data_IF_847065664356
#
_entry.id   IF_847065664356
#
_cell.length_a   1.000
_cell.length_b   1.000
_cell.length_c   1.000
_cell.angle_alpha   90.00
_cell.angle_beta   90.00
_cell.angle_gamma   90.00
#
_symmetry.space_group_name_H-M   'P 1'
#
loop_
_entity.id
_entity.type
_entity.pdbx_description
1 polymer ?
#
# COMPACT_ATOMS: atom_id res chain seq x y z
N UNK A 1 -15.71 -11.26 33.29
CA UNK A 1 -15.99 -9.56 33.06
C UNK A 1 -16.55 -9.74 31.85
N UNK A 2 -17.73 -9.07 31.36
CA UNK A 2 -18.32 -8.50 30.45
C UNK A 2 -17.94 -7.39 29.97
N UNK A 3 -16.87 -7.35 28.72
CA UNK A 3 -16.59 -5.91 28.37
C UNK A 3 -17.63 -5.36 27.82
N UNK A 4 -18.13 -4.14 28.26
CA UNK A 4 -19.31 -3.52 27.98
C UNK A 4 -19.31 -3.25 26.15
N UNK A 5 -20.54 -3.57 25.76
CA UNK A 5 -20.28 -3.60 24.59
C UNK A 5 -20.90 -2.22 23.88
N UNK A 6 -19.60 -1.27 23.23
CA UNK A 6 -20.21 0.07 22.87
C UNK A 6 -20.84 0.14 21.51
N UNK A 7 -22.17 0.04 21.22
CA UNK A 7 -22.99 -0.06 20.33
C UNK A 7 -22.98 1.49 19.39
N UNK A 8 -22.41 1.89 19.40
CA UNK A 8 -21.69 3.08 18.84
C UNK A 8 -20.57 3.00 18.01
N UNK A 9 -19.77 1.67 17.71
CA UNK A 9 -18.77 1.91 16.64
C UNK A 9 -19.08 0.25 15.64
N UNK A 10 -19.56 -0.02 15.36
CA UNK A 10 -19.50 -1.69 15.01
C UNK A 10 -18.96 -1.74 13.47
N UNK A 11 -18.99 -0.30 12.76
CA UNK A 11 -18.37 -0.06 11.64
C UNK A 11 -16.75 -0.18 12.00
N UNK A 12 -16.41 -0.06 13.06
CA UNK A 12 -14.83 -0.02 13.33
C UNK A 12 -14.73 -1.45 13.63
N UNK A 13 -15.37 -1.99 14.65
CA UNK A 13 -15.18 -3.15 14.87
C UNK A 13 -15.18 -4.43 13.85
N UNK A 14 -15.80 -4.00 12.64
CA UNK A 14 -15.63 -4.67 11.77
C UNK A 14 -14.90 -4.74 10.91
N UNK A 15 -14.00 -3.77 11.00
CA UNK A 15 -12.92 -3.32 10.29
C UNK A 15 -11.90 -3.99 10.96
N UNK A 16 -11.51 -3.55 12.38
CA UNK A 16 -10.40 -4.29 12.96
C UNK A 16 -10.43 -5.84 12.93
N UNK A 17 -11.54 -6.79 12.92
CA UNK A 17 -11.77 -7.97 13.06
C UNK A 17 -11.41 -8.21 11.82
N UNK A 18 -11.65 -7.63 10.33
CA UNK A 18 -11.48 -8.07 9.00
C UNK A 18 -9.87 -8.10 8.88
N UNK A 19 -8.96 -6.87 9.48
CA UNK A 19 -7.64 -6.62 9.51
C UNK A 19 -7.06 -7.79 10.36
N UNK A 20 -7.60 -8.37 11.05
CA UNK A 20 -7.11 -9.37 12.21
C UNK A 20 -7.13 -10.90 11.51
N UNK A 21 -8.32 -10.93 10.87
CA UNK A 21 -8.65 -12.56 9.79
C UNK A 21 -7.79 -12.37 8.80
N UNK A 22 -7.36 -11.23 8.25
CA UNK A 22 -6.37 -10.58 7.07
C UNK A 22 -4.93 -11.27 7.41
N UNK A 23 -4.64 -11.10 8.55
CA UNK A 23 -3.32 -11.01 9.01
C UNK A 23 -3.23 -12.31 9.67
N UNK A 24 -4.35 -13.53 10.26
CA UNK A 24 -4.39 -14.55 9.75
C UNK A 24 -4.43 -15.92 9.14
N UNK A 25 -5.52 -15.26 7.59
CA UNK A 25 -5.41 -16.20 7.07
C UNK A 25 -5.78 -15.52 5.16
N UNK A 26 -4.83 -14.38 5.17
CA UNK A 26 -5.05 -13.80 4.02
C UNK A 26 -6.25 -13.11 4.01
N UNK A 27 -6.23 -12.17 2.37
CA UNK A 27 -7.60 -11.37 2.18
C UNK A 27 -8.38 -12.29 1.54
N UNK A 28 -8.21 -13.70 1.01
CA UNK A 28 -9.09 -14.24 0.96
C UNK A 28 -9.76 -15.50 1.70
N UNK A 29 -8.65 -16.05 2.84
CA UNK A 29 -9.56 -16.41 3.60
C UNK A 29 -10.26 -16.36 4.93
N UNK A 30 -11.92 -15.32 4.79
CA UNK A 30 -12.65 -15.28 5.86
C UNK A 30 -13.89 -15.08 4.96
N UNK A 31 -14.55 -14.97 5.97
CA UNK A 31 -16.32 -15.12 5.21
C UNK A 31 -16.63 -13.71 6.28
N UNK A 32 -17.96 -13.06 5.24
CA UNK A 32 -18.47 -12.24 6.35
C UNK A 32 -19.40 -12.51 7.56
N UNK A 33 -19.19 -13.65 7.77
CA UNK A 33 -20.00 -14.41 9.52
C UNK A 33 -19.14 -14.44 10.15
N UNK A 34 -17.57 -15.08 9.67
CA UNK A 34 -16.79 -14.75 10.60
C UNK A 34 -15.88 -13.67 11.14
N UNK A 35 -16.34 -12.25 10.27
CA UNK A 35 -16.09 -11.12 10.81
C UNK A 35 -17.05 -10.54 11.35
N UNK A 36 -18.29 -10.78 10.89
CA UNK A 36 -19.56 -10.55 12.36
C UNK A 36 -18.93 -11.24 13.88
N UNK A 37 -18.55 -12.88 13.45
CA UNK A 37 -18.63 -13.21 15.06
C UNK A 37 -16.89 -13.04 15.89
N UNK A 38 -16.16 -12.62 14.65
CA UNK A 38 -15.35 -11.85 15.65
C UNK A 38 -15.01 -10.66 15.95
N UNK A 39 -16.28 -10.01 15.51
CA UNK A 39 -16.98 -8.21 15.82
C UNK A 39 -17.60 -8.39 17.26
N UNK A 40 -17.88 -9.71 17.76
CA UNK A 40 -18.93 -10.37 18.78
C UNK A 40 -20.08 -9.76 18.43
N UNK A 41 -20.60 -9.81 17.44
CA UNK A 41 -22.24 -9.69 16.98
C UNK A 41 -22.37 -10.50 15.36
N UNK A 42 -23.70 -10.38 16.01
CA UNK A 42 -24.56 -11.89 14.75
C UNK A 42 -24.68 -11.65 13.85
N UNK A 43 -24.58 -12.53 12.48
CA UNK A 43 -24.25 -12.58 11.34
C UNK A 43 -25.32 -11.42 10.44
N UNK A 44 -26.46 -11.47 11.34
CA UNK A 44 -27.14 -10.14 9.93
C UNK A 44 -26.73 -8.37 11.14
N UNK A 45 -26.37 -8.20 12.13
CA UNK A 45 -25.31 -6.87 12.28
C UNK A 45 -24.54 -6.45 11.11
N UNK A 46 -23.46 -6.72 10.77
CA UNK A 46 -23.00 -6.30 9.81
C UNK A 46 -23.41 -5.87 8.34
N UNK A 47 -24.61 -5.83 8.11
CA UNK A 47 -25.38 -5.64 7.05
C UNK A 47 -25.63 -4.65 6.97
N UNK A 48 -26.10 -4.13 8.00
CA UNK A 48 -26.18 -2.37 8.06
C UNK A 48 -25.49 -1.61 8.01
N UNK A 49 -23.81 -1.85 7.61
CA UNK A 49 -22.77 -1.19 7.41
C UNK A 49 -22.24 -1.06 6.33
N UNK A 50 -22.33 -2.78 5.89
CA UNK A 50 -21.59 -3.25 4.46
C UNK A 50 -22.94 -4.37 3.85
N UNK A 51 -22.86 -4.12 2.67
CA UNK A 51 -23.96 -5.02 1.66
C UNK A 51 -23.51 -6.31 1.75
N UNK A 52 -21.97 -6.68 2.02
CA UNK A 52 -21.20 -7.58 1.92
C UNK A 52 -19.90 -7.91 2.15
N UNK A 53 -18.80 -8.51 1.85
CA UNK A 53 -17.79 -9.12 2.41
C UNK A 53 -16.65 -8.42 1.97
N UNK A 54 -16.92 -8.10 0.26
CA UNK A 54 -16.35 -7.18 -1.21
C UNK A 54 -16.39 -5.85 -0.32
N UNK A 55 -17.26 -4.69 0.06
CA UNK A 55 -17.87 -3.83 0.89
C UNK A 55 -16.96 -3.49 1.61
N UNK A 56 -17.00 -4.47 2.73
CA UNK A 56 -16.49 -4.54 3.92
C UNK A 56 -14.84 -4.27 3.78
N UNK A 57 -14.18 -5.11 2.77
CA UNK A 57 -12.77 -5.31 2.31
C UNK A 57 -12.28 -4.06 1.69
N UNK A 58 -13.22 -3.30 0.49
CA UNK A 58 -12.86 -2.02 0.16
C UNK A 58 -12.92 -1.13 0.98
N UNK A 59 -13.19 -1.24 1.89
CA UNK A 59 -13.21 -0.25 3.26
C UNK A 59 -11.73 -0.17 4.03
N UNK A 60 -11.98 -1.72 3.94
CA UNK A 60 -10.71 -2.06 4.58
C UNK A 60 -9.34 -1.37 3.98
N UNK A 61 -9.46 -1.72 2.14
CA UNK A 61 -7.87 -0.92 1.42
C UNK A 61 -8.31 0.78 1.17
N UNK A 62 -9.49 0.93 1.62
CA UNK A 62 -9.43 2.46 1.51
C UNK A 62 -8.32 3.17 2.64
N UNK A 63 -8.75 2.64 3.81
CA UNK A 63 -8.19 3.31 5.21
C UNK A 63 -6.88 2.93 4.42
N UNK A 64 -6.10 1.88 4.12
CA UNK A 64 -4.48 1.52 4.14
C UNK A 64 -4.38 2.37 2.91
N UNK A 65 -4.75 2.35 2.05
CA UNK A 65 -4.70 3.86 1.24
C UNK A 65 -4.48 4.99 1.53
N UNK A 66 -5.18 5.28 2.13
CA UNK A 66 -5.37 7.04 3.19
C UNK A 66 -3.77 6.96 3.77
N UNK A 67 -3.90 6.21 4.64
CA UNK A 67 -2.56 5.45 5.84
C UNK A 67 -1.01 5.43 5.14
N UNK A 68 -1.03 4.92 3.71
CA UNK A 68 -0.23 4.39 2.78
C UNK A 68 0.32 5.70 1.82
N UNK A 69 -0.23 6.78 1.50
CA UNK A 69 -0.67 7.93 0.53
C UNK A 69 -0.15 9.32 2.07
N UNK A 70 -0.79 9.29 3.34
CA UNK A 70 0.38 9.76 4.34
C UNK A 70 1.80 9.56 4.57
N UNK A 71 2.09 8.15 4.49
CA UNK A 71 3.59 7.61 4.94
C UNK A 71 3.95 8.44 3.65
N UNK A 72 3.82 8.20 2.50
CA UNK A 72 4.55 8.13 1.05
C UNK A 72 4.93 9.86 1.53
N UNK A 73 3.87 10.75 1.63
CA UNK A 73 3.74 12.39 1.76
C UNK A 73 4.91 12.97 2.27
N UNK A 74 4.93 11.81 3.99
CA UNK A 74 5.54 12.68 4.70
C UNK A 74 7.30 12.35 4.39
N UNK A 75 7.66 11.12 3.45
CA UNK A 75 8.64 10.61 3.03
C UNK A 75 9.07 11.66 2.02
N UNK A 76 8.20 11.95 1.16
CA UNK A 76 8.12 13.10 0.00
C UNK A 76 9.03 14.06 0.59
N UNK A 77 8.33 14.43 1.51
CA UNK A 77 8.41 16.05 2.18
C UNK A 77 8.65 17.12 1.49
N UNK A 78 8.47 17.35 0.45
CA UNK A 78 8.41 18.47 -1.08
C UNK A 78 9.87 18.06 -1.57
N UNK A 79 10.04 16.83 -1.96
CA UNK A 79 11.41 16.88 -2.44
C UNK A 79 12.70 16.99 -1.41
N UNK A 80 12.95 17.29 -0.41
CA UNK A 80 14.09 17.89 0.57
C UNK A 80 14.64 16.44 1.04
N UNK A 81 16.10 16.90 1.43
CA UNK A 81 16.77 17.75 0.61
C UNK A 81 16.86 18.08 -0.61
N UNK A 82 16.99 17.01 -1.54
CA UNK A 82 16.41 16.90 -2.90
C UNK A 82 15.73 15.73 -3.34
N UNK A 83 15.48 15.78 -4.88
CA UNK A 83 14.41 15.42 -5.24
C UNK A 83 15.07 13.82 -5.37
N UNK A 84 16.11 13.33 -5.36
CA UNK A 84 16.34 11.94 -5.62
C UNK A 84 16.53 11.24 -4.57
N UNK A 85 16.93 11.94 -3.56
CA UNK A 85 16.99 11.43 -1.74
C UNK A 85 15.72 11.06 -1.67
N UNK A 86 14.34 12.30 -1.85
CA UNK A 86 13.29 12.77 -1.30
C UNK A 86 12.59 11.09 -2.01
N UNK A 87 12.54 11.04 -3.81
CA UNK A 87 12.30 9.39 -3.68
C UNK A 87 12.94 8.31 -3.72
N UNK A 88 13.80 8.25 -3.34
CA UNK A 88 14.55 7.49 -2.24
C UNK A 88 13.80 6.76 -1.29
N UNK A 89 13.50 8.01 -0.30
CA UNK A 89 12.82 8.19 1.12
C UNK A 89 11.50 7.69 0.32
N UNK A 90 10.53 8.12 -0.51
CA UNK A 90 9.29 7.79 -0.51
C UNK A 90 9.34 5.85 -1.26
N UNK A 91 10.53 5.53 -1.49
CA UNK A 91 10.74 3.69 -1.78
C UNK A 91 10.76 3.27 -0.56
N UNK A 92 11.68 3.93 0.84
CA UNK A 92 11.83 3.12 1.73
C UNK A 92 10.11 2.98 2.80
N UNK A 93 9.38 4.45 2.98
CA UNK A 93 8.08 4.24 3.62
C UNK A 93 7.43 3.09 2.52
N UNK A 94 7.34 3.29 1.15
CA UNK A 94 6.30 2.05 0.49
C UNK A 94 7.05 0.21 1.52
N UNK A 95 8.61 0.11 1.22
CA UNK A 95 8.96 -0.91 2.02
C UNK A 95 8.52 -0.89 3.48
N UNK A 96 8.79 0.09 3.94
CA UNK A 96 7.75 0.01 5.82
C UNK A 96 6.42 -0.26 6.24
N UNK A 97 5.88 0.40 4.94
CA UNK A 97 4.23 0.12 5.50
C UNK A 97 3.64 -1.18 4.69
N UNK A 98 4.66 -2.19 3.71
CA UNK A 98 4.13 -3.25 3.63
C UNK A 98 4.57 -4.32 4.64
N UNK A 99 5.95 -3.80 5.34
CA UNK A 99 6.22 -4.67 6.61
C UNK A 99 5.97 -4.57 7.89
N UNK A 100 4.97 -3.21 7.72
CA UNK A 100 4.78 -2.73 9.36
C UNK A 100 3.19 -2.84 9.17
N UNK A 101 2.49 -2.78 7.96
CA UNK A 101 0.87 -2.46 8.10
C UNK A 101 0.73 -3.78 6.90
N UNK A 102 0.91 -5.60 7.28
CA UNK A 102 1.12 -6.13 5.92
C UNK A 102 -0.39 -6.60 5.77
N UNK A 103 -1.43 -6.53 6.87
CA UNK A 103 -3.17 -6.81 6.79
C UNK A 103 -3.53 -5.71 5.68
N UNK A 104 -3.56 -4.41 5.84
CA UNK A 104 -3.83 -3.33 5.30
C UNK A 104 -3.36 -3.29 3.97
N UNK A 105 -1.75 -3.97 3.44
CA UNK A 105 -0.78 -4.19 2.08
C UNK A 105 -1.69 -5.20 1.25
N UNK A 106 -1.91 -6.14 2.18
CA UNK A 106 -2.70 -7.10 1.28
C UNK A 106 -4.60 -6.89 0.81
N UNK A 107 -4.67 -6.40 1.81
CA UNK A 107 -5.67 -5.81 1.32
C UNK A 107 -5.92 -4.52 0.45
N UNK A 108 -5.21 -3.78 0.25
CA UNK A 108 -5.10 -2.69 -0.82
C UNK A 108 -4.61 -3.54 -2.35
N UNK A 109 -3.77 -4.57 -2.09
CA UNK A 109 -3.16 -5.12 -3.52
C UNK A 109 -3.34 -6.80 -4.16
N UNK A 110 -3.90 -7.26 -2.40
CA UNK A 110 -4.23 -8.88 -2.62
C UNK A 110 -5.49 -9.24 -2.56
N UNK A 111 -6.13 -8.54 -2.35
CA UNK A 111 -7.74 -8.38 -1.77
C UNK A 111 -8.99 -9.45 -3.41
N UNK A 112 -8.35 -8.71 -4.54
CA UNK A 112 -8.64 -9.21 -5.71
C UNK A 112 -10.28 -8.14 -5.69
N UNK A 113 -10.12 -7.07 -4.70
CA UNK A 113 -11.40 -6.59 -5.10
C UNK A 113 -11.13 -4.68 -5.57
N UNK A 114 -11.57 -4.92 -7.08
CA UNK A 114 -11.34 -3.77 -7.76
C UNK A 114 -11.59 -2.31 -7.48
N UNK A 115 -10.29 -1.42 -7.20
CA UNK A 115 -10.40 -0.16 -6.81
C UNK A 115 -11.22 0.83 -7.68
N UNK A 116 -11.74 0.45 -9.01
CA UNK A 116 -13.00 0.96 -9.30
C UNK A 116 -14.07 0.87 -9.03
N UNK A 117 -13.64 -0.58 -8.25
CA UNK A 117 -15.58 -0.55 -7.26
C UNK A 117 -16.28 0.32 -6.55
N UNK A 118 -15.63 1.19 -5.60
CA UNK A 118 -15.65 1.97 -4.69
C UNK A 118 -14.97 3.44 -4.89
N UNK A 119 -16.05 4.37 -5.56
CA UNK A 119 -15.23 6.04 -5.41
C UNK A 119 -14.04 6.58 -4.50
N UNK A 120 -15.07 6.01 -3.37
CA UNK A 120 -13.58 6.34 -2.19
C UNK A 120 -12.36 5.97 -1.88
N UNK A 121 -12.41 4.44 -2.39
CA UNK A 121 -11.36 3.44 -2.66
C UNK A 121 -10.88 4.06 -3.86
N UNK A 122 -11.52 4.25 -5.13
CA UNK A 122 -10.24 4.66 -6.27
C UNK A 122 -9.76 5.92 -5.67
N UNK A 123 -10.09 6.83 -5.37
CA UNK A 123 -10.09 8.17 -4.74
C UNK A 123 -8.33 8.22 -3.81
N UNK A 124 -8.92 7.58 -2.96
CA UNK A 124 -7.64 7.00 -1.95
C UNK A 124 -6.19 6.61 -2.70
N UNK A 125 -7.04 5.54 -3.37
CA UNK A 125 -5.58 4.73 -4.44
C UNK A 125 -5.35 6.13 -4.99
N UNK A 126 -5.59 6.81 -5.76
CA UNK A 126 -5.20 8.00 -7.09
C UNK A 126 -4.34 8.81 -6.11
N UNK A 127 -4.73 9.24 -4.56
CA UNK A 127 -4.02 9.77 -3.83
C UNK A 127 -2.73 9.26 -3.58
N UNK A 128 -2.92 8.19 -3.44
CA UNK A 128 -1.43 7.02 -2.79
C UNK A 128 -0.78 7.27 -4.35
N UNK A 129 -1.06 7.02 -5.35
CA UNK A 129 0.02 7.57 -6.38
C UNK A 129 0.55 8.72 -6.97
N UNK A 130 -0.58 9.84 -6.40
CA UNK A 130 -0.06 10.59 -6.81
C UNK A 130 1.23 11.33 -6.40
N UNK A 131 1.55 10.99 -4.87
CA UNK A 131 2.77 10.89 -4.12
C UNK A 131 3.66 11.01 -4.99
N UNK A 132 3.73 9.54 -5.33
CA UNK A 132 4.83 8.96 -6.41
C UNK A 132 5.25 10.03 -7.63
N UNK A 133 4.03 10.10 -8.41
CA UNK A 133 3.55 10.84 -9.58
C UNK A 133 4.54 12.32 -9.49
N UNK A 134 4.43 13.26 -8.41
CA UNK A 134 5.16 13.76 -8.13
C UNK A 134 6.36 14.00 -7.80
N UNK A 135 7.15 13.18 -7.06
CA UNK A 135 8.43 12.67 -6.48
C UNK A 135 9.19 12.37 -7.74
N UNK A 136 8.75 11.24 -8.53
CA UNK A 136 9.10 11.49 -10.00
C UNK A 136 9.32 12.69 -11.03
N UNK A 137 7.64 13.29 -10.96
CA UNK A 137 8.03 14.54 -11.95
C UNK A 137 9.35 15.67 -11.47
N UNK A 138 9.44 15.75 -10.25
CA UNK A 138 10.52 16.84 -9.66
C UNK A 138 12.16 16.10 -9.89
N UNK A 139 12.39 14.66 -9.88
CA UNK A 139 13.14 13.90 -10.07
C UNK A 139 13.44 14.29 -11.65
N UNK A 140 12.18 14.28 -12.91
CA UNK A 140 12.68 13.75 -14.27
C UNK A 140 12.57 15.81 -14.73
N UNK A 141 12.45 16.71 -13.90
CA UNK A 141 12.86 18.09 -13.87
C UNK A 141 14.20 18.49 -13.90
N UNK A 142 14.90 17.89 -13.31
CA UNK A 142 16.32 17.95 -12.81
C UNK A 142 16.89 17.31 -14.48
N UNK A 143 16.53 17.07 -15.17
CA UNK A 143 17.53 16.35 -16.65
C UNK A 143 16.94 17.40 -17.31
N UNK A 144 18.19 17.20 -18.66
CA UNK A 144 18.21 18.19 -19.85
C UNK A 144 16.66 17.40 -20.31
N UNK A 145 16.09 18.48 -21.12
CA UNK A 145 14.68 18.04 -21.52
C UNK A 145 14.13 17.79 -22.72
N UNK A 146 15.21 17.20 -23.69
CA UNK A 146 15.48 15.97 -24.45
C UNK A 146 15.73 14.57 -24.19
N UNK A 147 16.30 14.54 -22.87
CA UNK A 147 16.54 12.98 -21.73
C UNK A 147 15.42 12.61 -21.24
N UNK A 148 14.05 13.84 -20.70
CA UNK A 148 13.04 13.49 -20.03
C UNK A 148 12.03 12.43 -20.31
N UNK A 149 12.03 11.47 -19.71
CA UNK A 149 11.28 10.40 -19.81
C UNK A 149 9.68 10.77 -19.31
N UNK A 150 8.58 9.89 -20.17
CA UNK A 150 7.07 10.05 -20.03
C UNK A 150 6.93 10.01 -18.23
N UNK A 151 6.43 10.95 -17.23
CA UNK A 151 6.44 10.81 -15.84
C UNK A 151 5.77 9.72 -15.27
N UNK A 152 4.64 9.67 -16.06
CA UNK A 152 3.65 8.01 -15.32
C UNK A 152 4.48 7.13 -16.16
N UNK A 153 4.95 6.45 -17.40
CA UNK A 153 5.78 5.50 -17.05
C UNK A 153 6.59 5.19 -16.27
N UNK A 154 7.51 6.39 -15.75
CA UNK A 154 8.76 6.13 -14.88
C UNK A 154 8.05 5.95 -13.09
N UNK A 155 6.74 6.47 -12.81
CA UNK A 155 6.09 6.26 -11.90
C UNK A 155 5.89 5.00 -11.90
N UNK A 156 5.12 4.51 -12.66
CA UNK A 156 4.84 3.06 -12.84
C UNK A 156 5.92 2.13 -13.00
N UNK A 157 7.19 1.94 -13.24
CA UNK A 157 8.44 1.60 -13.48
C UNK A 157 8.75 1.67 -11.84
N UNK A 158 9.20 2.50 -10.88
CA UNK A 158 9.40 2.81 -9.27
C UNK A 158 8.24 1.82 -8.86
N UNK A 159 6.84 1.87 -8.81
CA UNK A 159 5.86 1.45 -8.29
C UNK A 159 5.87 -0.27 -8.25
N UNK A 160 6.45 -0.73 -9.64
CA UNK A 160 6.44 -2.02 -9.93
C UNK A 160 7.57 -2.77 -9.34
N UNK A 161 9.03 -1.61 -9.13
CA UNK A 161 10.07 -2.23 -8.39
C UNK A 161 9.55 -2.64 -7.19
N UNK A 162 9.04 -1.65 -6.94
CA UNK A 162 8.28 -1.45 -5.08
C UNK A 162 7.75 -2.27 -4.48
N UNK A 163 6.77 -2.57 -5.41
CA UNK A 163 5.66 -4.20 -5.17
C UNK A 163 6.43 -5.07 -5.47
N UNK A 164 7.78 -5.50 -6.47
CA UNK A 164 8.31 -6.69 -6.68
C UNK A 164 9.42 -6.76 -5.46
N UNK A 165 9.94 -6.15 -4.84
CA UNK A 165 10.76 -6.10 -3.66
C UNK A 165 10.04 -6.55 -2.39
N UNK A 166 9.04 -5.64 -2.16
CA UNK A 166 8.27 -5.89 -1.17
C UNK A 166 7.38 -7.19 -1.21
N UNK A 167 7.31 -8.11 -2.36
CA UNK A 167 6.45 -9.15 -2.22
C UNK A 167 7.84 -10.78 -2.45
N UNK A 168 8.97 -10.12 -3.13
CA UNK A 168 9.74 -10.97 -2.83
C UNK A 168 10.78 -10.72 -0.98
N UNK A 169 10.72 -9.92 -0.10
CA UNK A 169 11.09 -9.95 1.06
C UNK A 169 10.01 -10.09 1.96
N UNK A 170 8.49 -10.09 1.60
CA UNK A 170 7.30 -10.52 2.85
C UNK A 170 6.70 -11.48 2.71
N UNK A 171 6.99 -12.52 1.74
CA UNK A 171 6.68 -13.74 1.99
C UNK A 171 7.16 -14.69 2.71
N UNK A 172 6.77 -15.98 3.77
CA UNK A 172 7.13 -16.67 4.60
C UNK A 172 8.14 -16.88 4.21
N UNK A 173 8.64 -17.82 2.53
CA UNK A 173 9.51 -18.43 1.97
C UNK A 173 10.94 -17.57 2.18
N UNK A 174 10.64 -15.88 2.47
CA UNK A 174 11.80 -15.42 2.34
C UNK A 174 12.92 -15.27 3.04
N UNK A 175 12.55 -16.29 4.35
CA UNK A 175 13.63 -16.44 5.41
C UNK A 175 13.66 -17.91 4.73
N UNK A 176 13.64 -18.93 4.12
CA UNK A 176 14.27 -19.50 3.52
C UNK A 176 15.47 -19.28 2.59
N UNK A 177 15.23 -18.30 1.82
CA UNK A 177 16.72 -17.87 0.72
C UNK A 177 17.36 -16.95 1.46
N UNK A 178 19.04 -16.95 1.63
CA UNK A 178 19.37 -15.66 1.64
C UNK A 178 19.74 -14.93 0.95
N UNK A 179 18.93 -14.11 0.86
CA UNK A 179 19.02 -12.61 0.23
C UNK A 179 20.38 -11.74 0.80
N UNK A 180 21.55 -11.65 0.11
CA UNK A 180 22.56 -11.10 0.17
C UNK A 180 23.06 -9.28 1.11
N UNK A 181 21.21 -9.01 0.97
CA UNK A 181 21.65 -7.40 1.01
C UNK A 181 19.66 -7.11 1.96
N UNK A 182 19.50 -5.97 2.17
CA UNK A 182 18.18 -5.83 2.56
C UNK A 182 17.29 -5.14 1.32
N UNK A 183 15.94 -5.61 1.80
CA UNK A 183 15.38 -4.96 0.62
C UNK A 183 15.17 -3.31 0.44
N UNK A 184 15.75 -2.64 1.51
CA UNK A 184 16.13 -1.12 1.15
C UNK A 184 17.04 -0.82 0.34
N UNK A 185 17.90 -1.34 0.74
CA UNK A 185 19.25 -1.69 -0.17
C UNK A 185 18.73 -2.36 -1.94
N UNK A 186 18.30 -2.83 -1.94
CA UNK A 186 17.98 -3.78 -3.14
C UNK A 186 16.97 -2.51 -4.09
N UNK A 187 16.17 -2.02 -3.53
CA UNK A 187 15.25 -1.20 -3.85
C UNK A 187 15.69 0.14 -4.57
N UNK A 188 17.02 1.07 -3.74
CA UNK A 188 17.98 2.23 -3.92
C UNK A 188 18.47 1.58 -4.99
N UNK A 189 19.55 0.44 -5.15
CA UNK A 189 20.22 0.47 -6.01
C UNK A 189 19.47 0.02 -7.24
N UNK A 190 18.34 -0.59 -7.31
CA UNK A 190 17.58 -0.73 -8.52
C UNK A 190 17.12 0.54 -8.69
N UNK A 191 16.56 1.55 -7.91
CA UNK A 191 16.62 2.96 -8.79
C UNK A 191 17.44 3.82 -9.28
N UNK A 192 18.56 3.82 -8.52
CA UNK A 192 19.61 4.22 -9.03
C UNK A 192 20.36 3.82 -10.65
N UNK A 193 20.35 2.32 -10.22
CA UNK A 193 20.56 2.01 -11.88
C UNK A 193 19.24 2.56 -12.77
N UNK A 194 18.46 2.63 -12.61
CA UNK A 194 17.17 3.16 -13.47
C UNK A 194 17.64 4.55 -14.48
N UNK A 195 17.58 5.47 -12.67
CA UNK A 195 18.08 6.73 -13.12
C UNK A 195 19.21 7.30 -13.67
N UNK A 196 20.54 6.71 -13.87
CA UNK A 196 21.56 7.12 -14.29
C UNK A 196 21.30 5.96 -15.84
N UNK A 197 20.58 5.39 -15.90
CA UNK A 197 20.31 4.56 -17.35
C UNK A 197 19.44 5.25 -18.04
N UNK A 198 18.78 6.48 -17.57
CA UNK A 198 17.55 7.12 -18.34
C UNK A 198 18.65 8.64 -18.48
N UNK A 199 19.18 9.01 -17.97
CA UNK A 199 20.16 10.04 -18.26
C UNK A 199 21.71 9.77 -19.25
N UNK A 200 21.42 8.39 -19.97
CA UNK A 200 22.57 7.90 -21.09
C UNK A 200 22.14 7.70 -22.65
N UNK A 201 21.11 7.88 -22.90
CA UNK A 201 20.20 7.26 -24.37
C UNK A 201 20.50 8.83 -24.70
N UNK A 202 22.15 9.51 -25.15
CA UNK A 202 22.34 10.36 -25.76
C UNK A 202 23.24 9.68 -27.15
#
# INVERSE_FOLDING_TARGET
MRRGYHHGNLKEALIEAALSLISAKGPGGFTFAEAARQAGVSSAAPYRHFRDRDALMAEVARRGYEQFALALATAWNQGRPDATLALIAVGHAFLAFARHEPASYAAMFESGVPVSSDPGLNAAAERAFSVLREAVAAVVATLPEHERPPVTMMALHMWSQAHGVASLFGRADAARRPIPMSPEELLEASTLIYLRGVGRQS
#
